data_IF_485508282317
#
_entry.id   IF_485508282317
#
_cell.length_a   1.000
_cell.length_b   1.000
_cell.length_c   1.000
_cell.angle_alpha   90.00
_cell.angle_beta   90.00
_cell.angle_gamma   90.00
#
_symmetry.space_group_name_H-M   'P 1'
#
loop_
_entity.id
_entity.type
_entity.pdbx_description
1 polymer ?
#
# COMPACT_ATOMS: atom_id res chain seq x y z
N UNK A 1 58.36 24.61 29.33
CA UNK A 1 58.88 25.50 30.23
C UNK A 1 58.37 26.52 30.07
N UNK A 2 57.99 27.75 30.46
CA UNK A 2 57.43 28.64 30.80
C UNK A 2 56.74 29.80 29.03
N UNK A 3 55.80 30.11 28.87
CA UNK A 3 54.47 31.03 29.40
C UNK A 3 55.42 32.25 29.50
N UNK A 4 54.73 33.40 28.80
CA UNK A 4 54.27 34.72 29.07
C UNK A 4 54.25 35.45 28.08
N UNK A 5 52.90 35.81 27.76
CA UNK A 5 52.11 36.62 27.98
C UNK A 5 52.41 38.28 27.51
N UNK A 6 51.14 38.75 26.27
CA UNK A 6 50.60 39.99 26.77
C UNK A 6 50.10 40.43 25.49
N UNK A 7 48.90 40.20 25.15
CA UNK A 7 47.67 41.41 25.99
C UNK A 7 47.91 43.17 25.18
N UNK A 8 46.99 43.34 24.22
CA UNK A 8 46.18 44.63 23.95
C UNK A 8 45.12 44.67 23.18
N UNK A 9 44.22 45.24 23.78
CA UNK A 9 42.42 46.06 24.23
C UNK A 9 42.18 46.98 23.69
N UNK A 10 41.57 46.80 22.42
CA UNK A 10 41.02 48.28 21.98
C UNK A 10 39.40 47.86 21.28
N UNK A 11 38.53 48.22 21.29
CA UNK A 11 37.91 49.39 22.54
C UNK A 11 36.41 48.92 22.01
N UNK A 12 35.99 49.66 23.66
CA UNK A 12 34.30 49.84 23.04
C UNK A 12 34.05 51.14 22.66
N UNK A 13 32.84 51.19 21.60
CA UNK A 13 31.57 52.37 21.72
C UNK A 13 29.98 51.86 21.57
N UNK A 14 29.34 52.60 21.79
CA UNK A 14 27.41 51.96 21.96
C UNK A 14 26.57 52.56 21.29
N UNK A 15 25.54 51.83 20.90
CA UNK A 15 24.00 52.89 21.15
C UNK A 15 23.14 53.65 19.77
N UNK A 16 22.42 52.39 19.60
CA UNK A 16 20.98 53.12 19.13
C UNK A 16 19.90 52.40 19.36
N UNK A 17 19.02 52.60 20.09
CA UNK A 17 17.68 52.09 20.66
C UNK A 17 16.47 53.16 19.56
N UNK A 18 15.76 52.60 18.72
CA UNK A 18 15.27 53.33 17.76
C UNK A 18 13.78 52.45 17.66
N UNK A 19 13.41 53.34 18.54
CA UNK A 19 11.60 52.96 18.57
C UNK A 19 10.56 53.34 17.09
N UNK A 20 10.14 52.32 16.99
CA UNK A 20 9.19 53.03 16.18
C UNK A 20 7.81 52.98 16.96
N UNK A 21 7.18 53.99 17.12
CA UNK A 21 5.84 54.27 17.55
C UNK A 21 4.95 53.81 16.42
N UNK A 22 3.82 53.31 17.05
CA UNK A 22 2.78 52.62 16.12
C UNK A 22 1.56 54.10 16.36
N UNK A 23 1.49 54.75 15.42
CA UNK A 23 0.41 55.70 15.33
C UNK A 23 -1.57 55.21 15.05
N UNK A 24 -1.84 55.45 16.04
CA UNK A 24 -3.37 55.13 15.92
C UNK A 24 -4.56 56.04 15.24
N UNK A 25 -5.34 55.47 15.14
CA UNK A 25 -7.02 56.07 14.58
C UNK A 25 -7.05 57.19 13.41
N UNK A 26 -8.27 56.95 12.93
CA UNK A 26 -9.73 56.85 12.61
C UNK A 26 -10.30 55.61 11.53
N UNK A 27 -11.40 55.08 12.02
CA UNK A 27 -12.73 55.31 12.04
C UNK A 27 -14.02 55.92 11.37
N UNK A 28 -14.28 55.30 10.06
CA UNK A 28 -15.39 55.90 9.43
C UNK A 28 -16.14 55.31 8.19
N UNK A 29 -16.71 54.87 8.00
CA UNK A 29 -18.05 54.76 6.78
C UNK A 29 -17.72 54.83 5.70
N UNK A 30 -17.77 54.07 4.57
CA UNK A 30 -18.90 54.11 3.81
C UNK A 30 -19.48 52.59 3.10
N UNK A 31 -20.93 52.28 3.04
CA UNK A 31 -21.87 51.39 2.21
C UNK A 31 -21.80 51.70 0.95
N UNK A 32 -22.24 50.69 -0.14
CA UNK A 32 -23.54 50.06 0.10
C UNK A 32 -23.67 48.74 -1.07
N UNK A 33 -24.74 48.06 -0.53
CA UNK A 33 -25.40 46.75 -1.15
C UNK A 33 -24.87 46.01 -2.40
N UNK A 34 -24.92 45.24 -1.96
CA UNK A 34 -25.29 43.30 -3.31
C UNK A 34 -26.67 42.83 -2.70
N UNK A 35 -27.85 42.99 -3.54
CA UNK A 35 -28.86 42.14 -3.19
C UNK A 35 -28.90 40.58 -3.81
N UNK A 36 -29.64 39.89 -3.03
CA UNK A 36 -30.33 38.57 -3.37
C UNK A 36 -30.44 37.90 -4.64
N UNK A 37 -30.32 36.52 -5.29
CA UNK A 37 -30.74 36.29 -6.14
C UNK A 37 -32.00 35.86 -6.10
N UNK A 38 -32.82 35.63 -7.39
CA UNK A 38 -34.21 34.99 -7.36
C UNK A 38 -33.75 34.01 -8.41
N UNK A 39 -35.17 32.94 -8.06
CA UNK A 39 -35.83 32.02 -8.64
C UNK A 39 -35.93 32.59 -10.60
N UNK A 40 -35.90 31.55 -11.51
CA UNK A 40 -36.67 31.51 -12.54
C UNK A 40 -36.35 29.83 -13.52
N UNK A 41 -36.87 28.73 -13.47
CA UNK A 41 -36.93 27.95 -14.53
C UNK A 41 -36.48 27.63 -16.26
N UNK A 42 -36.57 26.60 -16.33
CA UNK A 42 -36.32 26.00 -17.52
C UNK A 42 -36.94 26.09 -18.87
N UNK A 43 -35.78 25.17 -19.84
CA UNK A 43 -35.99 24.37 -20.84
C UNK A 43 -35.01 23.43 -21.53
N UNK A 44 -35.05 22.09 -21.63
CA UNK A 44 -35.40 21.24 -21.89
C UNK A 44 -34.98 20.75 -23.56
N UNK A 45 -34.12 19.52 -23.61
CA UNK A 45 -34.47 18.75 -25.14
C UNK A 45 -33.47 17.23 -24.46
N UNK A 46 -34.25 16.54 -23.98
CA UNK A 46 -34.63 15.14 -24.56
C UNK A 46 -33.71 14.28 -25.24
N UNK A 47 -33.64 12.95 -24.69
CA UNK A 47 -33.35 11.48 -25.14
C UNK A 47 -32.56 10.86 -23.77
N UNK A 48 -33.15 10.28 -23.21
CA UNK A 48 -34.19 9.08 -23.00
C UNK A 48 -33.22 7.54 -22.92
N UNK A 49 -33.06 6.48 -22.34
CA UNK A 49 -32.91 5.72 -21.80
C UNK A 49 -32.64 5.02 -20.61
N UNK A 50 -32.82 4.09 -19.80
CA UNK A 50 -32.83 2.52 -19.08
C UNK A 50 -32.64 3.02 -17.40
N UNK A 51 -34.20 3.79 -17.62
CA UNK A 51 -34.89 3.48 -16.12
C UNK A 51 -35.04 2.04 -15.82
N UNK A 52 -34.33 0.75 -15.91
CA UNK A 52 -34.67 -0.14 -15.34
C UNK A 52 -33.99 -1.48 -15.07
N UNK A 53 -32.92 -0.68 -14.23
CA UNK A 53 -32.07 -2.22 -13.24
C UNK A 53 -31.43 -1.42 -11.88
N UNK A 54 -31.80 -0.51 -11.36
CA UNK A 54 -31.59 0.05 -10.25
C UNK A 54 -32.24 -0.39 -8.85
N UNK A 55 -32.80 -1.67 -8.82
CA UNK A 55 -33.96 -1.75 -7.36
C UNK A 55 -33.87 -2.92 -7.05
N UNK A 56 -32.41 -3.40 -7.41
CA UNK A 56 -32.29 -4.89 -6.94
C UNK A 56 -30.92 -4.95 -6.19
N UNK A 57 -30.08 -3.44 -6.03
CA UNK A 57 -28.71 -3.65 -4.90
C UNK A 57 -29.01 -2.93 -4.25
N UNK A 58 -30.10 -2.08 -3.38
CA UNK A 58 -30.37 -1.32 -2.16
C UNK A 58 -30.61 -2.50 -1.43
N UNK A 59 -31.66 -4.05 -1.38
CA UNK A 59 -32.42 -3.99 -0.53
C UNK A 59 -31.19 -5.83 -0.10
N UNK A 60 -30.20 -6.18 -0.44
CA UNK A 60 -29.20 -6.66 0.15
C UNK A 60 -28.00 -6.46 0.92
N UNK A 61 -28.20 -5.33 0.99
CA UNK A 61 -26.53 -5.26 2.34
C UNK A 61 -28.10 -4.82 3.60
N UNK A 62 -29.28 -4.10 3.50
CA UNK A 62 -29.85 -3.71 4.82
C UNK A 62 -30.26 -5.15 5.48
N UNK A 63 -29.60 -6.89 5.06
CA UNK A 63 -29.99 -7.53 5.69
C UNK A 63 -29.00 -8.56 6.48
N UNK A 64 -27.69 -7.22 6.80
CA UNK A 64 -26.56 -7.89 7.68
C UNK A 64 -27.24 -7.18 8.86
N UNK A 65 -28.11 -7.80 9.44
CA UNK A 65 -28.50 -7.50 10.71
C UNK A 65 -27.24 -7.99 11.65
N UNK A 66 -25.86 -7.09 12.02
CA UNK A 66 -25.13 -7.47 12.41
C UNK A 66 -25.41 -7.37 14.29
N UNK A 67 -26.54 -8.10 14.77
CA UNK A 67 -26.96 -7.95 16.06
C UNK A 67 -25.86 -7.97 16.87
N UNK A 68 -25.51 -7.02 17.60
CA UNK A 68 -23.96 -7.08 18.75
C UNK A 68 -25.09 -7.32 19.88
N UNK A 69 -25.94 -7.30 20.35
CA UNK A 69 -26.88 -7.66 21.47
C UNK A 69 -26.28 -9.20 21.82
N UNK A 70 -24.71 -9.74 21.75
CA UNK A 70 -24.61 -10.73 22.82
C UNK A 70 -24.15 -10.42 24.04
N UNK A 71 -25.15 -10.34 25.07
CA UNK A 71 -24.97 -9.58 26.22
C UNK A 71 -24.19 -11.03 27.15
N UNK A 72 -23.29 -11.06 26.51
CA UNK A 72 -22.05 -11.99 27.51
C UNK A 72 -20.95 -10.63 28.09
N UNK A 73 -21.80 -10.49 29.05
CA UNK A 73 -21.08 -9.47 30.41
C UNK A 73 -20.21 -9.77 30.45
N UNK A 74 -18.77 -9.02 29.68
CA UNK A 74 -17.70 -8.89 29.55
C UNK A 74 -17.00 -8.11 31.11
N UNK A 75 -16.67 -9.06 32.10
CA UNK A 75 -15.99 -8.37 32.96
C UNK A 75 -15.79 -6.76 32.72
N UNK A 76 -15.93 -5.61 33.62
CA UNK A 76 -15.60 -4.05 33.57
C UNK A 76 -14.22 -4.45 33.16
N UNK A 77 -13.39 -5.21 33.59
CA UNK A 77 -11.68 -5.43 33.98
C UNK A 77 -11.39 -6.30 32.63
N UNK A 78 -11.88 -6.94 32.46
CA UNK A 78 -11.51 -7.92 30.70
C UNK A 78 -11.27 -6.45 29.32
N UNK A 79 -12.98 -5.63 29.89
CA UNK A 79 -12.71 -4.75 28.81
C UNK A 79 -11.89 -3.94 29.01
N UNK A 80 -11.06 -3.16 29.98
CA UNK A 80 -9.81 -2.80 30.10
C UNK A 80 -8.81 -3.45 30.23
N UNK A 81 -8.67 -4.49 30.15
CA UNK A 81 -7.47 -5.18 29.75
C UNK A 81 -7.23 -5.15 28.09
N UNK A 82 -8.65 -5.34 27.57
CA UNK A 82 -8.62 -5.61 26.05
C UNK A 82 -8.13 -4.34 25.28
N UNK A 83 -8.94 -2.77 26.10
CA UNK A 83 -8.89 -1.91 25.55
C UNK A 83 -7.28 -1.85 25.58
N UNK A 84 -6.69 -1.77 26.45
CA UNK A 84 -5.28 -1.77 26.44
C UNK A 84 -4.14 -2.14 25.24
N UNK A 85 -4.92 -3.75 24.76
CA UNK A 85 -4.21 -4.44 23.92
C UNK A 85 -4.78 -3.76 22.69
N UNK A 86 -5.73 -3.60 22.52
CA UNK A 86 -6.41 -3.08 21.10
C UNK A 86 -5.60 -1.46 20.92
N UNK A 87 -5.82 -0.83 21.85
CA UNK A 87 -4.81 0.70 21.72
C UNK A 87 -3.40 0.68 21.25
N UNK A 88 -2.77 -0.81 21.78
CA UNK A 88 -1.54 -0.78 21.81
C UNK A 88 -1.11 -1.23 20.46
N UNK A 89 -1.83 -1.46 19.54
CA UNK A 89 -2.39 -1.63 18.29
C UNK A 89 -2.50 -1.03 17.15
N UNK A 90 -3.50 -0.30 17.51
CA UNK A 90 -4.20 0.42 16.43
C UNK A 90 -4.19 2.09 17.63
N UNK A 91 -3.84 2.96 17.18
CA UNK A 91 -4.36 4.79 17.23
C UNK A 91 -4.65 5.54 16.93
N UNK A 92 -5.22 6.36 17.64
CA UNK A 92 -6.33 7.37 17.05
C UNK A 92 -6.12 7.63 15.59
N UNK A 93 -5.40 7.68 14.96
CA UNK A 93 -4.96 8.47 13.61
C UNK A 93 -5.46 6.97 13.03
N UNK A 94 -4.70 5.84 13.11
CA UNK A 94 -5.51 4.76 12.36
C UNK A 94 -6.82 4.22 12.49
N UNK A 95 -7.32 4.62 13.57
CA UNK A 95 -8.74 4.38 13.75
C UNK A 95 -9.52 4.90 12.88
N UNK A 96 -9.10 6.21 12.82
CA UNK A 96 -10.35 7.66 12.06
C UNK A 96 -9.81 6.96 10.23
N UNK A 97 -8.55 6.44 9.86
CA UNK A 97 -8.71 6.09 8.49
C UNK A 97 -9.53 4.73 8.53
N UNK A 98 -9.36 4.07 9.72
CA UNK A 98 -10.32 2.73 9.33
C UNK A 98 -12.19 3.03 9.45
N UNK A 99 -11.81 3.93 10.54
CA UNK A 99 -13.22 4.54 10.20
C UNK A 99 -14.17 5.27 8.65
N UNK A 100 -13.44 5.86 7.86
CA UNK A 100 -13.14 6.33 7.01
C UNK A 100 -13.41 5.52 5.65
N UNK A 101 -12.56 4.48 5.32
CA UNK A 101 -13.00 3.23 4.62
C UNK A 101 -14.36 2.35 4.94
N UNK A 102 -14.44 2.29 5.90
CA UNK A 102 -15.75 1.03 6.72
C UNK A 102 -17.04 2.01 5.85
N UNK A 103 -17.00 3.55 6.15
CA UNK A 103 -17.78 4.56 5.61
C UNK A 103 -18.10 4.79 4.33
N UNK A 104 -16.66 4.78 3.57
CA UNK A 104 -16.64 4.82 2.24
C UNK A 104 -17.21 3.74 1.73
N UNK A 105 -17.15 1.96 2.13
CA UNK A 105 -17.90 0.83 1.74
C UNK A 105 -19.58 1.28 1.73
N UNK A 106 -20.08 1.92 2.23
CA UNK A 106 -21.46 2.43 2.31
C UNK A 106 -22.45 0.93 2.85
N UNK A 107 -21.80 0.18 3.52
CA UNK A 107 -22.30 -0.68 4.57
C UNK A 107 -22.95 -0.34 5.58
N UNK A 108 -22.88 0.71 5.80
CA UNK A 108 -23.84 1.29 6.82
C UNK A 108 -23.62 3.01 7.15
N UNK A 109 -24.64 3.56 7.23
CA UNK A 109 -24.66 4.89 7.66
C UNK A 109 -23.75 5.32 8.28
N UNK A 110 -23.28 6.47 8.57
CA UNK A 110 -22.78 7.51 9.73
C UNK A 110 -23.38 7.14 10.73
N UNK A 111 -25.19 7.54 10.94
CA UNK A 111 -25.81 7.78 11.89
C UNK A 111 -26.13 5.95 12.68
N UNK A 112 -26.25 5.18 11.52
CA UNK A 112 -26.35 3.64 11.70
C UNK A 112 -25.10 3.38 13.00
N UNK A 113 -24.19 3.40 12.34
CA UNK A 113 -22.75 3.60 13.10
C UNK A 113 -22.49 4.15 14.75
N UNK A 114 -22.90 5.21 14.36
CA UNK A 114 -23.55 6.37 15.69
C UNK A 114 -23.75 5.51 17.12
N UNK A 115 -25.37 4.90 16.54
CA UNK A 115 -26.02 4.24 17.36
C UNK A 115 -25.81 3.27 17.85
N UNK A 116 -24.82 2.42 16.88
CA UNK A 116 -23.96 1.11 17.60
C UNK A 116 -22.69 1.35 18.17
N UNK A 117 -21.94 2.36 18.31
CA UNK A 117 -20.88 2.43 18.86
C UNK A 117 -21.38 3.08 20.12
N UNK A 118 -22.91 3.53 20.32
CA UNK A 118 -23.24 4.42 21.88
C UNK A 118 -22.88 5.70 21.60
N UNK A 119 -22.81 6.14 20.69
CA UNK A 119 -21.77 7.86 20.79
C UNK A 119 -22.14 8.69 20.10
N UNK A 120 -22.08 10.14 20.17
CA UNK A 120 -22.87 10.96 19.89
C UNK A 120 -21.99 11.96 18.57
N UNK A 121 -22.98 12.41 18.08
CA UNK A 121 -22.73 12.76 16.63
C UNK A 121 -21.16 13.95 17.10
N UNK A 122 -21.68 14.58 17.65
CA UNK A 122 -20.62 16.16 17.44
C UNK A 122 -19.25 15.43 18.44
N UNK A 123 -19.45 14.45 19.03
CA UNK A 123 -18.05 13.99 20.02
C UNK A 123 -17.34 12.98 18.38
N UNK A 124 -18.11 12.40 17.77
CA UNK A 124 -17.86 11.19 16.20
C UNK A 124 -16.69 12.56 15.81
N UNK A 125 -17.92 13.72 15.17
CA UNK A 125 -17.28 14.74 14.04
C UNK A 125 -16.05 15.43 14.67
N UNK A 126 -15.45 15.48 16.17
CA UNK A 126 -14.47 16.40 16.37
C UNK A 126 -13.42 14.95 16.62
N UNK A 127 -13.66 13.96 16.60
CA UNK A 127 -12.93 12.93 16.40
C UNK A 127 -12.11 12.75 15.33
N UNK A 128 -12.98 12.56 14.50
CA UNK A 128 -12.63 12.35 12.99
C UNK A 128 -12.04 14.25 12.30
N UNK A 129 -12.04 14.80 13.02
CA UNK A 129 -11.10 16.09 12.46
C UNK A 129 -9.70 16.14 13.53
N UNK A 130 -9.50 15.63 14.33
CA UNK A 130 -8.19 15.72 14.97
C UNK A 130 -7.19 15.21 13.91
N UNK A 131 -5.77 15.40 14.42
CA UNK A 131 -4.70 15.49 13.47
C UNK A 131 -4.04 14.87 14.70
N UNK A 132 -3.15 13.89 14.41
CA UNK A 132 -1.97 13.06 14.88
C UNK A 132 -2.51 11.63 15.86
N UNK A 133 -1.08 11.17 15.73
CA UNK A 133 -1.37 9.87 16.46
C UNK A 133 -2.24 9.13 18.05
N UNK A 134 -2.53 10.15 18.60
CA UNK A 134 -2.81 10.00 20.17
C UNK A 134 -3.84 11.13 20.18
N UNK A 135 -4.42 12.14 19.37
CA UNK A 135 -5.02 13.12 19.71
C UNK A 135 -6.86 12.55 19.28
N UNK A 136 -7.14 12.57 21.09
CA UNK A 136 -8.55 12.51 20.87
C UNK A 136 -8.52 10.41 21.16
N UNK A 137 -7.72 10.82 22.18
CA UNK A 137 -7.73 8.82 22.53
C UNK A 137 -8.59 9.10 24.27
N UNK A 138 -8.84 10.54 24.71
CA UNK A 138 -9.85 10.79 25.53
C UNK A 138 -11.49 10.36 25.07
N UNK A 139 -11.67 10.43 23.92
CA UNK A 139 -12.55 10.93 23.21
C UNK A 139 -13.53 9.20 23.22
N UNK A 140 -14.46 9.14 23.57
CA UNK A 140 -15.39 8.00 23.46
C UNK A 140 -15.37 7.60 22.28
N UNK A 141 -15.68 8.00 20.79
CA UNK A 141 -15.40 7.33 19.94
C UNK A 141 -14.08 6.45 19.45
N UNK A 142 -13.09 6.98 20.48
CA UNK A 142 -11.69 6.03 20.23
C UNK A 142 -12.14 4.53 20.63
N UNK A 143 -12.24 4.46 22.29
CA UNK A 143 -12.88 3.27 22.60
C UNK A 143 -14.13 2.49 21.84
N UNK A 144 -14.71 3.43 22.22
CA UNK A 144 -16.12 2.14 21.61
C UNK A 144 -16.04 1.69 19.87
N UNK A 145 -15.32 2.76 19.07
CA UNK A 145 -14.49 2.49 17.66
C UNK A 145 -13.74 1.28 17.79
N UNK A 146 -12.78 0.85 18.62
CA UNK A 146 -11.63 -0.22 18.63
C UNK A 146 -12.84 -1.37 19.08
N UNK A 147 -13.50 -1.67 20.08
CA UNK A 147 -14.54 -2.53 20.28
C UNK A 147 -15.23 -3.30 18.88
N UNK A 148 -15.79 -1.91 18.40
CA UNK A 148 -16.60 -2.29 17.61
C UNK A 148 -16.09 -2.87 16.40
N UNK A 149 -14.75 -2.74 15.76
CA UNK A 149 -13.91 -3.31 14.64
C UNK A 149 -13.51 -4.62 15.12
N UNK A 150 -12.86 -4.51 16.42
CA UNK A 150 -12.48 -5.61 17.17
C UNK A 150 -13.75 -7.36 16.99
N UNK A 151 -15.28 -6.62 17.19
CA UNK A 151 -15.96 -7.35 17.35
C UNK A 151 -16.61 -7.88 15.98
N UNK A 152 -16.76 -6.52 14.93
CA UNK A 152 -16.63 -7.23 13.26
C UNK A 152 -15.60 -8.05 12.93
N UNK A 153 -14.46 -8.08 13.18
CA UNK A 153 -13.42 -8.58 13.02
C UNK A 153 -13.47 -10.35 13.35
N UNK A 154 -14.04 -10.01 14.45
CA UNK A 154 -14.34 -11.59 15.04
C UNK A 154 -15.48 -11.96 14.67
N UNK A 155 -16.52 -11.58 14.20
CA UNK A 155 -17.76 -12.21 13.53
C UNK A 155 -17.64 -12.39 12.07
N UNK A 156 -16.72 -11.53 11.67
CA UNK A 156 -16.27 -11.75 9.90
C UNK A 156 -15.00 -12.82 9.77
N UNK A 157 -14.64 -13.04 11.01
CA UNK A 157 -13.52 -14.30 11.50
C UNK A 157 -14.32 -15.66 11.24
N UNK A 158 -15.10 -15.34 12.11
CA UNK A 158 -16.21 -16.68 12.76
C UNK A 158 -17.06 -16.86 11.65
N UNK A 159 -17.59 -16.43 10.51
CA UNK A 159 -18.17 -16.07 9.64
C UNK A 159 -17.66 -17.06 8.14
N UNK A 160 -16.40 -16.58 8.18
CA UNK A 160 -15.44 -16.99 7.64
C UNK A 160 -14.79 -18.33 7.75
N UNK A 161 -14.95 -18.64 8.94
CA UNK A 161 -14.86 -20.30 9.93
C UNK A 161 -15.88 -20.90 9.31
N UNK A 162 -17.53 -20.48 9.17
CA UNK A 162 -18.90 -21.57 8.96
C UNK A 162 -19.23 -20.86 7.43
N UNK A 163 -18.30 -19.97 6.38
CA UNK A 163 -18.40 -19.82 4.95
C UNK A 163 -17.69 -21.39 4.50
N UNK A 164 -16.58 -21.77 5.64
CA UNK A 164 -15.68 -22.79 5.20
C UNK A 164 -16.52 -24.29 5.03
N UNK A 165 -17.59 -24.50 5.13
CA UNK A 165 -18.64 -25.72 6.02
C UNK A 165 -19.56 -26.26 4.38
N UNK A 166 -20.16 -24.74 4.09
CA UNK A 166 -21.38 -25.18 2.64
C UNK A 166 -20.83 -23.60 1.67
N UNK A 167 -20.25 -24.34 0.28
CA UNK A 167 -20.03 -23.54 -0.72
C UNK A 167 -18.98 -24.43 -1.44
N UNK A 168 -19.24 -25.76 -1.52
CA UNK A 168 -18.37 -26.82 -2.70
C UNK A 168 -19.12 -26.06 -3.93
N UNK A 169 -19.81 -25.59 -4.80
CA UNK A 169 -20.08 -25.39 -6.05
C UNK A 169 -19.34 -23.97 -6.53
N UNK A 170 -18.26 -23.66 -6.60
CA UNK A 170 -17.94 -22.60 -7.62
C UNK A 170 -16.42 -22.60 -7.18
N UNK A 171 -15.39 -23.86 -8.93
CA UNK A 171 -13.97 -23.23 -9.17
C UNK A 171 -13.07 -22.76 -7.56
N UNK A 172 -12.32 -23.72 -6.51
CA UNK A 172 -11.67 -23.44 -5.71
C UNK A 172 -9.86 -23.71 -6.38
N UNK A 173 -9.31 -22.60 -5.77
CA UNK A 173 -7.78 -22.41 -6.63
C UNK A 173 -7.52 -22.93 -5.17
N UNK A 174 -6.02 -23.08 -4.90
CA UNK A 174 -5.14 -24.28 -4.02
C UNK A 174 -4.97 -23.48 -2.53
N UNK A 175 -5.24 -23.81 -1.42
CA UNK A 175 -4.77 -23.58 -0.13
C UNK A 175 -4.06 -23.30 -0.19
N UNK A 176 -3.85 -22.18 0.86
CA UNK A 176 -2.32 -21.46 0.87
C UNK A 176 -1.28 -22.72 1.50
N UNK A 177 -1.71 -23.84 1.77
CA UNK A 177 -0.62 -24.79 2.17
C UNK A 177 -0.22 -25.36 0.98
N UNK A 178 -0.95 -26.17 0.49
CA UNK A 178 -1.11 -26.89 -1.01
C UNK A 178 0.13 -25.57 -1.97
N UNK A 179 -0.17 -24.45 -2.05
CA UNK A 179 0.58 -23.87 -3.00
C UNK A 179 2.21 -23.47 -2.11
N UNK A 180 2.65 -23.88 -0.83
CA UNK A 180 3.69 -24.11 -0.49
C UNK A 180 4.56 -25.31 -0.69
N UNK A 181 3.39 -26.41 -0.59
CA UNK A 181 4.03 -27.76 -0.98
C UNK A 181 4.11 -27.63 -2.48
N UNK A 182 3.48 -27.38 -3.36
CA UNK A 182 3.51 -27.36 -4.12
C UNK A 182 4.63 -26.17 -5.56
N UNK A 183 5.03 -25.38 -4.20
CA UNK A 183 6.65 -24.57 -4.44
C UNK A 183 7.45 -25.22 -4.35
N UNK A 184 7.79 -25.94 -2.53
CA UNK A 184 8.70 -26.99 -2.16
C UNK A 184 9.36 -28.01 -3.40
N UNK A 185 8.18 -28.49 -4.06
CA UNK A 185 8.28 -29.69 -4.55
C UNK A 185 8.48 -29.02 -6.28
N UNK A 186 8.76 -28.07 -6.73
CA UNK A 186 9.18 -27.22 -7.55
C UNK A 186 10.40 -26.89 -7.09
N UNK A 187 10.73 -26.38 -6.31
CA UNK A 187 12.43 -25.80 -5.82
C UNK A 187 12.84 -27.32 -5.53
N UNK A 188 12.76 -28.25 -5.13
CA UNK A 188 13.29 -29.55 -5.74
C UNK A 188 13.76 -29.94 -6.41
N UNK A 189 12.90 -30.07 -7.53
CA UNK A 189 13.59 -30.25 -9.01
C UNK A 189 14.42 -29.29 -9.62
N UNK A 190 14.56 -28.34 -9.12
CA UNK A 190 15.71 -27.25 -9.42
C UNK A 190 16.73 -27.36 -8.89
N UNK A 191 16.68 -27.70 -7.79
CA UNK A 191 17.89 -27.35 -7.26
C UNK A 191 18.83 -28.91 -7.58
N UNK A 192 17.90 -30.03 -7.71
CA UNK A 192 18.65 -31.19 -8.40
C UNK A 192 19.39 -30.96 -9.58
N UNK A 193 18.98 -29.33 -10.58
CA UNK A 193 19.77 -29.34 -11.94
C UNK A 193 20.82 -28.20 -11.52
N UNK A 194 22.21 -28.82 -11.65
CA UNK A 194 23.29 -27.86 -11.49
C UNK A 194 23.82 -27.35 -12.82
N UNK A 195 23.72 -26.00 -13.15
CA UNK A 195 23.80 -25.16 -14.45
C UNK A 195 25.77 -25.10 -14.41
N UNK A 196 26.17 -25.39 -15.47
CA UNK A 196 27.49 -25.46 -15.94
C UNK A 196 27.87 -23.79 -15.17
N UNK A 197 29.09 -22.94 -15.25
CA UNK A 197 29.72 -22.02 -15.76
C UNK A 197 30.49 -21.90 -16.12
N UNK A 198 30.28 -20.50 -16.70
CA UNK A 198 30.05 -19.35 -16.56
C UNK A 198 28.69 -19.22 -17.12
N UNK A 199 27.60 -18.56 -16.65
CA UNK A 199 25.91 -18.72 -17.21
C UNK A 199 26.38 -17.63 -17.93
N UNK A 200 25.99 -17.88 -19.28
CA UNK A 200 25.18 -16.70 -20.20
C UNK A 200 23.76 -16.23 -20.25
N UNK A 201 23.63 -15.34 -19.91
CA UNK A 201 22.02 -14.55 -20.40
C UNK A 201 22.13 -14.29 -21.73
N UNK A 202 20.61 -15.48 -21.72
CA UNK A 202 20.22 -15.10 -23.45
C UNK A 202 18.76 -14.36 -23.70
N UNK A 203 18.35 -14.43 -22.30
CA UNK A 203 16.69 -13.72 -22.68
C UNK A 203 16.87 -12.13 -21.96
N UNK A 204 15.79 -11.19 -22.47
CA UNK A 204 15.91 -10.22 -22.33
C UNK A 204 15.00 -9.57 -21.04
N UNK A 205 15.56 -8.84 -20.12
CA UNK A 205 14.63 -8.19 -18.92
C UNK A 205 13.31 -8.22 -19.58
N UNK A 206 12.76 -7.98 -20.07
CA UNK A 206 11.38 -7.77 -20.43
C UNK A 206 10.54 -9.43 -20.78
N UNK A 207 11.61 -10.38 -21.07
CA UNK A 207 11.19 -11.84 -21.33
C UNK A 207 11.14 -12.25 -19.67
N UNK A 208 11.95 -12.09 -19.04
CA UNK A 208 12.19 -12.66 -17.55
C UNK A 208 11.14 -11.89 -17.01
N UNK A 209 10.61 -10.74 -16.81
CA UNK A 209 9.19 -10.07 -15.96
C UNK A 209 7.99 -10.84 -16.66
N UNK A 210 8.23 -11.31 -17.71
CA UNK A 210 6.77 -12.17 -18.46
C UNK A 210 7.13 -13.12 -17.63
N UNK A 211 7.85 -13.94 -17.74
CA UNK A 211 8.14 -15.36 -16.20
C UNK A 211 7.24 -15.16 -15.72
N UNK A 212 8.23 -13.99 -14.79
CA UNK A 212 8.03 -13.99 -13.60
C UNK A 212 6.10 -13.30 -12.72
N UNK A 213 5.74 -12.95 -13.73
CA UNK A 213 4.55 -12.40 -13.54
C UNK A 213 3.51 -13.52 -13.82
N UNK A 214 3.64 -14.56 -15.32
CA UNK A 214 3.13 -15.67 -15.21
C UNK A 214 3.38 -16.53 -14.05
N UNK A 215 4.54 -16.47 -13.64
CA UNK A 215 4.52 -17.48 -12.07
C UNK A 215 3.87 -17.10 -10.70
N UNK A 216 3.94 -16.30 -11.10
CA UNK A 216 2.77 -15.09 -9.92
C UNK A 216 1.16 -15.51 -10.37
N UNK A 217 1.26 -15.45 -11.22
CA UNK A 217 -0.42 -15.35 -11.43
C UNK A 217 -0.76 -17.10 -11.75
N UNK A 218 0.28 -17.71 -12.11
CA UNK A 218 -0.24 -19.07 -11.87
C UNK A 218 -0.96 -19.69 -10.30
N UNK A 219 -0.43 -18.58 -9.46
CA UNK A 219 -0.86 -18.55 -8.08
C UNK A 219 0.03 -20.28 -7.69
N UNK A 220 0.91 -21.01 -7.92
CA UNK A 220 1.22 -22.03 -7.53
C UNK A 220 2.56 -21.42 -6.91
N UNK A 221 3.03 -20.61 -6.94
CA UNK A 221 4.18 -20.33 -5.85
C UNK A 221 3.46 -19.02 -5.45
N UNK A 222 4.31 -18.65 -4.31
CA UNK A 222 3.57 -17.74 -3.14
C UNK A 222 5.31 -16.16 -3.73
N UNK A 223 4.98 -15.61 -3.73
CA UNK A 223 6.00 -14.21 -3.97
C UNK A 223 6.84 -14.11 -2.80
N UNK A 224 6.42 -14.73 -1.39
CA UNK A 224 7.30 -14.99 -0.55
C UNK A 224 8.30 -16.34 -0.95
N UNK A 225 7.43 -17.47 -1.14
CA UNK A 225 8.61 -18.26 -1.07
C UNK A 225 9.33 -18.37 -2.34
N UNK A 226 9.16 -17.49 -3.92
CA UNK A 226 10.26 -17.18 -4.45
C UNK A 226 11.03 -16.23 -4.16
N UNK A 227 10.78 -15.31 -3.37
CA UNK A 227 11.78 -14.81 -3.00
C UNK A 227 12.94 -14.97 -1.86
N UNK A 228 12.13 -16.22 -1.13
CA UNK A 228 13.50 -16.72 -0.58
C UNK A 228 14.37 -18.16 -1.40
N UNK A 229 14.09 -18.34 -2.34
CA UNK A 229 14.44 -19.01 -3.49
C UNK A 229 15.62 -18.73 -4.25
N UNK A 230 15.28 -17.27 -4.68
CA UNK A 230 15.94 -16.24 -5.48
C UNK A 230 17.17 -15.77 -4.55
N UNK A 231 17.20 -15.67 -3.27
CA UNK A 231 18.04 -15.06 -2.26
C UNK A 231 18.00 -13.48 -2.47
N UNK A 232 16.82 -12.75 -2.70
CA UNK A 232 16.36 -11.70 -3.17
C UNK A 232 15.50 -11.19 -2.44
N UNK A 233 16.15 -9.31 -2.50
CA UNK A 233 14.89 -8.58 -1.56
C UNK A 233 13.43 -8.88 -2.12
N UNK A 234 12.15 -8.07 -1.51
CA UNK A 234 11.16 -8.34 -2.21
C UNK A 234 11.13 -6.57 -2.79
N UNK A 235 11.84 -5.50 -2.25
CA UNK A 235 11.59 -4.78 -2.96
C UNK A 235 12.92 -4.55 -4.25
N UNK A 236 13.64 -5.24 -4.31
CA UNK A 236 14.56 -5.17 -5.60
C UNK A 236 13.92 -6.05 -6.94
N UNK A 237 12.73 -6.91 -6.15
CA UNK A 237 12.13 -7.67 -6.92
C UNK A 237 10.69 -6.60 -7.30
N UNK A 238 10.21 -6.14 -6.44
CA UNK A 238 9.38 -4.91 -7.20
C UNK A 238 9.81 -3.66 -7.82
N UNK A 239 11.33 -3.22 -8.00
CA UNK A 239 12.02 -2.42 -8.79
C UNK A 239 12.08 -3.26 -10.36
N UNK A 240 12.33 -4.27 -10.01
CA UNK A 240 12.68 -4.69 -11.27
C UNK A 240 11.42 -5.06 -11.98
N UNK A 241 10.30 -5.53 -11.48
CA UNK A 241 9.25 -5.65 -11.95
C UNK A 241 8.06 -4.49 -12.40
N UNK A 242 9.32 -2.87 -11.54
CA UNK A 242 8.09 -1.94 -12.02
C UNK A 242 8.89 -1.04 -13.19
N UNK A 243 10.15 -1.33 -13.59
CA UNK A 243 11.16 -0.62 -14.84
C UNK A 243 10.45 -1.28 -15.93
N UNK A 244 10.85 -0.55 -17.31
CA UNK A 244 10.29 -0.71 -18.75
C UNK A 244 11.46 -0.93 -19.12
N UNK A 245 11.46 -1.64 -20.50
CA UNK A 245 12.65 -1.29 -21.62
C UNK A 245 13.11 -2.88 -21.40
N UNK A 246 14.15 -3.07 -22.62
CA UNK A 246 14.31 -4.55 -22.87
C UNK A 246 16.05 -4.52 -21.88
N UNK A 247 16.65 -3.48 -21.76
CA UNK A 247 17.88 -3.54 -20.80
C UNK A 247 17.46 -2.82 -19.43
N UNK A 248 16.34 -2.66 -19.48
CA UNK A 248 16.31 -1.71 -17.96
C UNK A 248 16.10 -2.40 -16.82
N UNK A 249 17.04 -2.92 -16.06
CA UNK A 249 16.95 -3.85 -15.19
C UNK A 249 18.09 -4.95 -14.93
N UNK A 250 18.79 -4.72 -16.03
CA UNK A 250 19.75 -5.92 -16.12
C UNK A 250 20.66 -5.94 -15.05
N UNK A 251 21.23 -4.74 -14.24
CA UNK A 251 22.16 -3.98 -12.86
C UNK A 251 21.17 -4.91 -11.69
N UNK A 252 20.07 -5.30 -11.65
CA UNK A 252 19.61 -5.77 -10.42
C UNK A 252 19.87 -7.35 -10.88
N UNK A 253 20.08 -7.65 -9.34
CA UNK A 253 20.48 -9.11 -9.01
C UNK A 253 19.13 -10.19 -9.30
N UNK A 254 18.24 -9.69 -9.05
CA UNK A 254 17.03 -10.59 -9.81
C UNK A 254 17.12 -10.68 -11.03
N UNK A 255 17.85 -10.29 -12.43
CA UNK A 255 17.29 -10.32 -13.17
C UNK A 255 18.59 -11.69 -13.59
N UNK A 256 19.87 -11.92 -13.30
CA UNK A 256 20.71 -13.16 -12.94
C UNK A 256 20.15 -13.97 -12.41
N UNK A 257 19.46 -14.23 -10.86
CA UNK A 257 19.14 -14.92 -10.69
C UNK A 257 17.74 -15.89 -10.75
N UNK A 258 16.59 -14.59 -11.12
CA UNK A 258 15.86 -15.37 -12.11
C UNK A 258 15.87 -15.87 -13.32
N UNK A 259 17.22 -15.53 -13.96
CA UNK A 259 17.51 -16.28 -15.41
C UNK A 259 17.83 -17.58 -15.21
N UNK A 260 18.95 -17.54 -13.75
CA UNK A 260 19.08 -18.90 -13.24
C UNK A 260 17.90 -20.05 -12.73
N UNK A 261 17.17 -19.31 -12.53
CA UNK A 261 16.06 -19.86 -11.89
C UNK A 261 15.15 -21.10 -13.01
N UNK A 262 14.72 -19.72 -14.00
CA UNK A 262 13.59 -20.60 -15.05
C UNK A 262 14.65 -21.40 -16.12
N UNK A 263 16.01 -21.76 -16.18
CA UNK A 263 16.86 -22.34 -16.93
C UNK A 263 16.47 -23.75 -16.59
N UNK A 264 17.14 -23.45 -14.74
CA UNK A 264 16.89 -24.97 -13.95
C UNK A 264 15.78 -25.66 -14.68
N UNK A 265 14.37 -24.69 -14.54
CA UNK A 265 13.05 -25.02 -13.95
C UNK A 265 12.57 -25.38 -16.04
N UNK A 266 13.56 -25.27 -16.75
CA UNK A 266 13.53 -25.74 -18.34
C UNK A 266 14.51 -27.01 -18.30
N UNK A 267 15.25 -27.68 -18.02
CA UNK A 267 15.78 -28.31 -18.18
C UNK A 267 15.28 -29.72 -16.82
N UNK A 268 14.47 -29.28 -15.63
CA UNK A 268 13.79 -29.65 -15.07
C UNK A 268 12.89 -30.69 -16.03
N UNK A 269 11.89 -29.79 -16.92
CA UNK A 269 10.63 -29.81 -17.34
C UNK A 269 10.87 -30.00 -18.88
N UNK A 270 11.77 -30.50 -18.94
CA UNK A 270 12.43 -31.16 -20.72
C UNK A 270 12.09 -29.93 -21.95
N UNK A 271 11.94 -28.75 -21.65
CA UNK A 271 11.35 -28.07 -22.04
C UNK A 271 12.39 -27.66 -23.69
N UNK A 272 12.12 -27.34 -25.08
CA UNK A 272 12.67 -27.33 -26.08
C UNK A 272 13.13 -25.42 -25.33
N UNK A 273 14.17 -24.68 -26.32
CA UNK A 273 14.50 -23.90 -26.34
C UNK A 273 13.64 -22.59 -26.97
N UNK A 274 13.33 -21.75 -26.64
CA UNK A 274 12.14 -20.97 -26.97
C UNK A 274 13.18 -20.57 -28.49
N UNK A 275 12.26 -19.84 -29.31
CA UNK A 275 13.17 -19.58 -30.75
C UNK A 275 13.28 -18.16 -30.82
N UNK A 276 13.52 -17.30 -29.78
CA UNK A 276 14.10 -16.14 -29.39
C UNK A 276 15.63 -16.51 -28.88
N UNK A 277 15.55 -17.32 -28.10
CA UNK A 277 17.21 -17.51 -27.42
C UNK A 277 17.98 -18.55 -28.68
N UNK A 278 17.33 -19.15 -29.50
CA UNK A 278 18.09 -19.54 -30.54
C UNK A 278 18.71 -18.32 -31.71
N UNK A 279 18.19 -17.27 -31.65
CA UNK A 279 18.32 -16.08 -32.21
C UNK A 279 19.27 -15.69 -31.49
N UNK A 280 19.13 -14.98 -30.44
CA UNK A 280 20.02 -14.57 -29.15
C UNK A 280 21.67 -14.99 -29.50
N UNK A 281 21.28 -16.85 -29.09
CA UNK A 281 22.49 -17.53 -29.14
C UNK A 281 23.50 -17.29 -30.05
N UNK A 282 22.54 -17.62 -31.66
CA UNK A 282 23.27 -17.23 -33.04
C UNK A 282 23.90 -15.67 -33.09
N UNK A 283 23.23 -14.82 -32.44
CA UNK A 283 23.68 -13.40 -32.67
C UNK A 283 24.42 -12.72 -31.94
N UNK A 284 24.70 -13.27 -30.64
CA UNK A 284 25.19 -12.55 -29.41
C UNK A 284 25.61 -14.15 -28.77
N UNK A 285 26.93 -14.49 -28.93
CA UNK A 285 27.55 -16.13 -27.89
C UNK A 285 28.27 -15.52 -26.63
N UNK A 286 28.38 -14.16 -26.35
CA UNK A 286 28.75 -13.61 -24.84
C UNK A 286 27.27 -13.52 -23.87
N UNK A 287 26.39 -13.92 -24.56
CA UNK A 287 24.73 -13.42 -23.82
C UNK A 287 25.06 -11.90 -23.91
N UNK A 288 23.53 -11.10 -22.67
CA UNK A 288 23.17 -9.76 -22.61
C UNK A 288 24.61 -9.34 -21.74
N UNK A 289 24.90 -8.29 -21.49
CA UNK A 289 25.54 -7.84 -20.72
C UNK A 289 24.23 -7.29 -19.26
N UNK A 290 25.25 -7.97 -18.09
CA UNK A 290 24.92 -7.50 -16.81
C UNK A 290 24.84 -6.17 -16.18
N UNK A 291 25.85 -4.88 -17.24
CA UNK A 291 26.27 -4.09 -16.76
C UNK A 291 24.96 -3.12 -17.39
N UNK A 292 24.67 -1.82 -16.31
CA UNK A 292 23.61 -1.02 -17.22
C UNK A 292 24.46 0.13 -18.21
N UNK A 293 24.05 0.11 -19.43
CA UNK A 293 24.90 1.27 -19.82
C UNK A 293 24.36 2.54 -19.67
N UNK A 294 25.48 3.02 -19.33
CA UNK A 294 25.46 4.49 -18.78
C UNK A 294 24.88 5.62 -19.33
N UNK A 295 23.59 5.79 -18.60
CA UNK A 295 22.74 6.75 -19.01
C UNK A 295 23.07 8.12 -19.63
N UNK A 296 24.20 8.71 -18.60
CA UNK A 296 25.15 9.78 -18.72
C UNK A 296 27.06 9.57 -18.61
N UNK A 297 27.64 10.35 -19.91
CA UNK A 297 28.83 10.02 -19.79
C UNK A 297 29.10 11.49 -19.59
N UNK A 298 30.43 11.44 -18.80
CA UNK A 298 30.48 12.73 -19.07
C UNK A 298 31.93 12.94 -20.11
N UNK A 299 31.56 13.99 -21.14
CA UNK A 299 32.41 13.94 -22.28
C UNK A 299 33.48 15.41 -21.99
N UNK A 300 34.59 15.05 -21.45
CA UNK A 300 35.95 16.81 -21.87
C UNK A 300 35.62 17.31 -22.82
N UNK A 301 35.03 18.59 -22.26
CA UNK A 301 35.06 19.68 -23.52
C UNK A 301 36.33 19.54 -24.58
N UNK A 302 35.64 19.10 -26.32
CA UNK A 302 37.30 19.15 -27.40
C UNK A 302 36.97 17.41 -27.75
N UNK A 303 36.49 16.82 -27.28
CA UNK A 303 36.00 15.39 -27.82
C UNK A 303 35.01 15.24 -28.49
N UNK A 304 34.97 14.94 -30.11
CA UNK A 304 33.55 14.90 -31.22
C UNK A 304 33.17 13.32 -31.02
N UNK A 305 32.37 12.98 -30.97
CA UNK A 305 32.30 11.72 -30.97
C UNK A 305 32.84 11.08 -32.38
#
# INVERSE_FOLDING_TARGET
MSAATDATLAAMAPFAVGGLTVPVIPSAASAPAQPAPKKTTTKKTAAAKSSETRVTAEAAVNSINFDFTDDEEEDEEAQAVLFQELARKTNCDALRRKIQRFLAEKTMTQTAFLSKIGVNSNSFRRFMQYKGAYRGSDNGTYESGLFFFHKLEKKLGTARGKGKAKGAAAAKGPSRGEKNAQAQELFDKIHVVTLEEPVYVYDDCDDIRKKLNELIASKRVTQAALLRELDVNSNSLRRFLTTKGKRDGCSNGVYMAAYCFFEKLRIAENKPKSGKRVKNEKEMPTGYSLERDPTHFWVLAGERF
#
